data_IF_242474555272
#
_entry.id   IF_242474555272
#
_cell.length_a   1.000
_cell.length_b   1.000
_cell.length_c   1.000
_cell.angle_alpha   90.00
_cell.angle_beta   90.00
_cell.angle_gamma   90.00
#
_symmetry.space_group_name_H-M   'P 1'
#
loop_
_entity.id
_entity.type
_entity.pdbx_description
1 polymer ?
#
# COMPACT_ATOMS: atom_id res chain seq x y z
N UNK A 1 14.76 -19.35 -1.79
CA UNK A 1 14.12 -18.31 -1.86
C UNK A 1 12.85 -17.94 -0.97
N UNK A 2 13.14 -17.06 0.46
CA UNK A 2 11.99 -17.08 1.18
C UNK A 2 11.04 -16.18 0.02
N UNK A 3 9.66 -16.11 -0.29
CA UNK A 3 8.90 -15.58 -0.54
C UNK A 3 8.04 -14.80 0.27
N UNK A 4 7.67 -13.53 0.45
CA UNK A 4 7.03 -13.06 1.16
C UNK A 4 5.85 -13.29 1.31
N UNK A 5 5.24 -14.19 2.02
CA UNK A 5 3.89 -14.91 2.02
C UNK A 5 2.38 -13.48 2.26
N UNK A 6 2.53 -12.82 1.38
CA UNK A 6 1.73 -11.97 1.22
C UNK A 6 0.47 -12.07 0.59
N UNK A 7 -0.42 -12.64 1.75
CA UNK A 7 -1.56 -12.92 0.80
C UNK A 7 -1.97 -12.04 -0.67
N UNK A 8 -2.50 -12.45 -1.60
CA UNK A 8 -2.95 -12.06 -2.65
C UNK A 8 -4.39 -11.54 -2.04
N UNK A 9 -4.63 -10.38 -2.63
CA UNK A 9 -6.54 -9.78 -2.77
C UNK A 9 -6.96 -10.56 -4.10
N UNK A 10 -8.46 -10.51 -4.04
CA UNK A 10 -8.92 -10.61 -4.84
C UNK A 10 -9.45 -10.06 -5.77
N UNK A 11 -10.02 -8.88 -5.23
CA UNK A 11 -10.50 -7.52 -5.73
C UNK A 11 -9.93 -6.29 -4.69
N UNK A 12 -9.08 -5.13 -5.02
CA UNK A 12 -9.06 -4.04 -4.73
C UNK A 12 -8.02 -3.40 -5.07
N UNK A 13 -7.19 -2.57 -3.85
CA UNK A 13 -5.93 -1.60 -4.43
C UNK A 13 -4.75 -2.16 -3.72
N UNK A 14 -3.49 -2.33 -4.57
CA UNK A 14 -2.41 -2.22 -3.75
C UNK A 14 -1.65 -1.26 -4.17
N UNK A 15 -0.95 -0.17 -2.98
CA UNK A 15 -0.44 0.25 -2.95
C UNK A 15 1.22 0.15 -2.82
N UNK A 16 1.61 0.44 -3.52
CA UNK A 16 3.45 -0.30 -3.77
C UNK A 16 4.83 0.40 -3.50
N UNK A 17 5.75 0.43 -3.62
CA UNK A 17 6.78 1.33 -3.56
C UNK A 17 6.86 2.36 -2.72
N UNK A 18 6.15 2.31 -1.65
CA UNK A 18 5.99 3.65 -0.61
C UNK A 18 7.26 3.45 0.22
N UNK A 19 7.74 4.19 0.21
CA UNK A 19 9.22 4.58 0.67
C UNK A 19 8.87 3.89 2.36
N UNK A 20 9.28 3.26 2.68
CA UNK A 20 9.49 2.50 4.15
C UNK A 20 8.95 3.54 5.45
N UNK A 21 9.80 4.69 5.49
CA UNK A 21 9.34 5.75 6.22
C UNK A 21 7.90 6.24 6.48
N UNK A 22 7.52 6.43 5.28
CA UNK A 22 6.29 7.01 5.01
C UNK A 22 5.15 5.72 5.12
N UNK A 23 5.15 4.65 5.24
CA UNK A 23 4.16 3.28 5.00
C UNK A 23 2.98 3.26 6.26
N UNK A 24 3.56 3.60 7.47
CA UNK A 24 2.31 4.12 8.23
C UNK A 24 1.81 5.30 7.95
N UNK A 25 2.57 5.97 7.86
CA UNK A 25 2.00 8.28 7.48
C UNK A 25 0.38 7.65 6.45
N UNK A 26 1.21 6.56 5.45
CA UNK A 26 0.04 6.52 4.26
C UNK A 26 -1.12 5.40 4.85
N UNK A 27 -1.29 4.55 5.84
CA UNK A 27 -1.89 3.60 6.39
C UNK A 27 -2.58 4.33 7.38
N UNK A 28 -2.03 5.29 7.76
CA UNK A 28 -3.04 6.39 9.04
C UNK A 28 -3.69 7.51 8.17
N UNK A 29 -3.13 7.50 7.00
CA UNK A 29 -4.21 8.60 6.28
C UNK A 29 -5.45 8.58 5.78
N UNK A 30 -4.95 6.80 5.14
CA UNK A 30 -5.98 6.22 4.51
C UNK A 30 -6.87 5.41 5.40
N UNK A 31 -6.87 5.60 6.90
CA UNK A 31 -8.58 5.01 8.13
C UNK A 31 -8.10 4.07 7.43
N UNK A 32 -6.98 3.08 7.64
CA UNK A 32 -7.16 1.69 7.18
C UNK A 32 -7.87 0.66 8.15
N UNK A 33 -7.63 1.31 9.82
CA UNK A 33 -8.15 0.90 11.20
C UNK A 33 -10.05 0.60 11.05
N UNK A 34 -10.59 1.57 9.95
CA UNK A 34 -12.04 1.72 9.72
C UNK A 34 -12.52 0.87 8.74
N UNK A 35 -11.60 0.09 8.05
CA UNK A 35 -12.14 -0.68 7.21
C UNK A 35 -12.02 -2.00 7.40
N UNK A 36 -13.43 -2.47 6.97
CA UNK A 36 -14.06 -3.62 7.54
C UNK A 36 -13.52 -5.21 6.45
N UNK A 37 -12.82 -5.03 5.35
CA UNK A 37 -11.95 -5.85 4.42
C UNK A 37 -10.65 -6.29 4.66
N UNK A 38 -10.25 -6.98 4.11
CA UNK A 38 -8.65 -7.61 4.62
C UNK A 38 -7.78 -6.43 4.04
N UNK A 39 -6.91 -5.90 5.07
CA UNK A 39 -5.95 -5.05 5.20
C UNK A 39 -4.65 -5.50 4.91
N UNK A 40 -3.61 -5.08 4.36
CA UNK A 40 -2.07 -5.57 4.54
C UNK A 40 -1.04 -4.37 4.92
N UNK A 41 -0.46 -4.61 5.69
CA UNK A 41 0.53 -3.76 5.41
C UNK A 41 2.11 -3.95 5.93
N UNK A 42 2.84 -4.11 5.21
CA UNK A 42 4.05 -4.99 4.99
C UNK A 42 5.43 -3.72 4.79
N UNK A 43 6.28 -3.43 5.93
CA UNK A 43 7.39 -2.41 5.64
C UNK A 43 8.68 -3.10 6.14
N UNK A 44 9.58 -2.17 5.46
CA UNK A 44 11.01 -2.35 5.35
C UNK A 44 11.47 -4.02 4.53
N UNK A 45 10.70 -3.78 3.30
CA UNK A 45 10.79 -5.10 2.33
C UNK A 45 11.49 -4.53 1.74
N UNK A 46 12.53 -5.36 1.22
CA UNK A 46 13.96 -5.47 0.15
C UNK A 46 13.70 -4.57 -1.19
N UNK A 47 13.71 -2.95 -1.68
CA UNK A 47 13.53 -2.89 -2.94
C UNK A 47 14.78 -2.83 -3.61
N UNK A 48 14.13 -3.23 -4.95
CA UNK A 48 15.72 -2.77 -6.20
C UNK A 48 15.70 -1.00 -6.43
N UNK A 49 14.61 -0.24 -6.34
CA UNK A 49 14.37 1.03 -6.42
C UNK A 49 14.72 1.81 -5.67
N UNK A 50 14.30 1.73 -3.63
CA UNK A 50 14.47 2.31 -3.17
C UNK A 50 14.99 1.74 -2.12
N UNK A 51 15.67 0.49 -1.87
CA UNK A 51 16.32 0.07 -1.04
C UNK A 51 15.49 -0.45 -0.16
N UNK A 52 14.92 -0.05 0.64
CA UNK A 52 13.51 -0.68 1.76
C UNK A 52 12.20 -0.01 1.38
N UNK A 53 11.24 -0.51 1.12
CA UNK A 53 9.98 -0.24 0.90
C UNK A 53 9.06 -1.08 1.87
N UNK A 54 7.68 -0.06 1.75
CA UNK A 54 6.34 -0.54 2.16
C UNK A 54 5.46 -0.82 1.27
N UNK A 55 4.21 -1.78 1.92
CA UNK A 55 3.26 -2.02 0.54
C UNK A 55 1.77 -2.10 1.17
N UNK A 56 0.75 -1.30 0.78
CA UNK A 56 -0.36 -1.63 1.50
C UNK A 56 -1.28 -2.49 0.24
N UNK A 57 -1.96 -3.63 1.30
CA UNK A 57 -2.85 -3.93 -0.06
C UNK A 57 -4.19 -3.71 1.13
N UNK A 58 -5.45 -3.28 -0.02
CA UNK A 58 -6.69 -2.79 0.82
C UNK A 58 -7.82 -3.80 -0.06
N UNK A 59 -8.13 -4.64 0.05
CA UNK A 59 -9.39 -6.06 -0.57
C UNK A 59 -10.82 -4.80 -0.35
N UNK A 60 -11.27 -5.32 -1.57
CA UNK A 60 -12.48 -4.49 -1.74
C UNK A 60 -12.65 -3.11 -2.09
N UNK A 61 -11.67 -2.41 -1.86
CA UNK A 61 -11.87 -0.88 -1.61
C UNK A 61 -11.04 -0.40 -3.34
N UNK A 62 -12.07 0.37 -3.74
CA UNK A 62 -11.12 1.00 -4.72
C UNK A 62 -10.95 2.14 -4.70
N UNK A 63 -9.51 3.19 -4.16
CA UNK A 63 -9.02 4.61 -3.93
C UNK A 63 -10.22 5.75 -4.88
N UNK A 64 -10.31 6.66 -4.14
CA UNK A 64 -10.56 8.38 -4.61
C UNK A 64 -9.50 8.85 -5.28
N UNK A 65 -9.67 9.35 -6.24
CA UNK A 65 -8.80 10.48 -6.76
C UNK A 65 -8.52 11.37 -5.72
N UNK A 66 -8.93 11.70 -4.40
CA UNK A 66 -8.44 12.61 -3.48
C UNK A 66 -7.53 11.82 -2.77
N UNK A 67 -8.10 10.51 -2.36
CA UNK A 67 -6.80 9.68 -1.79
C UNK A 67 -5.51 9.59 -2.30
N UNK A 68 -6.09 8.75 -3.73
CA UNK A 68 -4.44 9.39 -4.12
C UNK A 68 -3.49 10.25 -4.49
N UNK A 69 -4.32 11.26 -4.69
CA UNK A 69 -3.72 12.97 -4.66
C UNK A 69 -2.81 12.93 -3.28
N UNK A 70 -3.54 12.28 -2.34
CA UNK A 70 -2.90 12.95 -0.89
C UNK A 70 -1.78 11.89 -0.70
N UNK A 71 -1.66 10.54 -1.12
CA UNK A 71 -0.77 9.94 -0.78
C UNK A 71 0.35 10.14 -2.09
N UNK A 72 0.22 10.66 -3.51
CA UNK A 72 1.39 11.39 -4.19
C UNK A 72 2.09 12.29 -2.99
N UNK A 73 1.01 13.44 -2.49
CA UNK A 73 2.16 14.12 -1.60
C UNK A 73 3.03 13.62 -0.50
N UNK A 74 2.34 12.60 0.28
CA UNK A 74 3.02 11.40 1.30
C UNK A 74 4.44 10.81 0.90
N UNK A 75 4.19 10.23 -0.58
CA UNK A 75 4.84 8.77 -1.44
C UNK A 75 4.46 8.69 -2.71
N UNK A 76 5.52 10.13 -3.02
CA UNK A 76 5.45 10.02 -4.52
C UNK A 76 6.00 9.10 -5.14
N UNK A 77 6.81 8.06 -4.85
CA UNK A 77 7.24 6.83 -5.15
C UNK A 77 6.32 5.90 -5.41
N UNK A 78 5.02 5.67 -4.85
CA UNK A 78 4.13 5.05 -4.78
C UNK A 78 3.33 4.62 -5.71
N UNK A 79 3.01 3.71 -6.50
CA UNK A 79 2.82 2.81 -7.60
C UNK A 79 0.98 2.57 -6.94
N UNK A 80 -0.19 2.56 -7.77
CA UNK A 80 -1.12 2.22 -7.72
C UNK A 80 -1.63 1.25 -8.48
N UNK A 81 -1.95 -0.22 -7.77
CA UNK A 81 -2.65 -1.06 -8.78
C UNK A 81 -4.19 -1.29 -8.07
N UNK A 82 -4.72 -1.39 -9.54
CA UNK A 82 -6.33 -1.81 -9.37
C UNK A 82 -6.32 -3.35 -9.48
N UNK A 83 -6.69 -4.32 -8.46
CA UNK A 83 -6.68 -5.71 -8.43
C UNK A 83 -8.67 -5.55 -8.94
N UNK A 84 -8.73 -6.69 -10.16
CA UNK A 84 -10.36 -7.16 -10.13
C UNK A 84 -9.90 -8.84 -11.12
#
# INVERSE_FOLDING_TARGET
MKKLEVSAIEEGTVIDQIASKSTFKVANMLNIQDIDQVVLVGVNLSSKKLGKKGIIKIGGKSLTQEEVNKIALIAPDATMNIIK
#
